data_IF_059924591245
#
_entry.id   IF_059924591245
#
_cell.length_a   1.000
_cell.length_b   1.000
_cell.length_c   1.000
_cell.angle_alpha   90.00
_cell.angle_beta   90.00
_cell.angle_gamma   90.00
#
_symmetry.space_group_name_H-M   'P 1'
#
loop_
_entity.id
_entity.type
_entity.pdbx_description
1 polymer ?
#
# COMPACT_ATOMS: atom_id res chain seq x y z
N UNK A 1 20.20 6.34 -29.15
CA UNK A 1 19.77 7.10 -27.32
C UNK A 1 20.89 8.12 -26.93
N UNK A 2 20.39 9.22 -27.02
CA UNK A 2 20.78 10.66 -26.19
C UNK A 2 19.78 10.89 -25.33
N UNK A 3 18.99 10.60 -25.02
CA UNK A 3 17.66 11.46 -24.24
C UNK A 3 17.91 11.38 -23.00
N UNK A 4 19.13 10.40 -22.57
CA UNK A 4 19.17 10.21 -21.07
C UNK A 4 19.37 10.58 -20.15
N UNK A 5 20.67 11.73 -19.90
CA UNK A 5 20.92 13.06 -19.05
C UNK A 5 19.90 13.50 -18.48
N UNK A 6 19.14 14.00 -19.45
CA UNK A 6 18.28 15.32 -19.29
C UNK A 6 16.81 13.95 -18.51
N UNK A 7 16.60 12.89 -18.57
CA UNK A 7 15.81 12.47 -18.00
C UNK A 7 16.24 11.99 -16.69
N UNK A 8 17.61 11.64 -16.30
CA UNK A 8 18.34 11.45 -15.38
C UNK A 8 17.88 12.53 -14.16
N UNK A 9 18.41 13.61 -14.51
CA UNK A 9 18.63 14.94 -14.19
C UNK A 9 16.74 15.25 -13.49
N UNK A 10 15.65 15.16 -14.35
CA UNK A 10 14.62 15.31 -13.91
C UNK A 10 14.18 14.28 -13.14
N UNK A 11 15.02 13.39 -13.06
CA UNK A 11 13.93 12.18 -12.02
C UNK A 11 15.10 12.34 -10.56
N UNK A 12 15.91 12.81 -10.95
CA UNK A 12 16.66 13.53 -9.59
C UNK A 12 16.04 14.77 -8.51
N UNK A 13 15.28 15.30 -9.63
CA UNK A 13 14.63 16.80 -9.25
C UNK A 13 13.54 16.03 -8.90
N UNK A 14 12.85 15.75 -9.41
CA UNK A 14 11.36 14.93 -8.92
C UNK A 14 11.57 14.10 -7.67
N UNK A 15 12.39 13.51 -7.30
CA UNK A 15 12.95 12.98 -6.11
C UNK A 15 13.23 14.11 -5.74
N UNK A 16 14.22 14.51 -5.69
CA UNK A 16 14.28 15.38 -4.42
C UNK A 16 13.49 16.48 -4.27
N UNK A 17 12.52 17.00 -5.17
CA UNK A 17 11.36 17.43 -4.93
C UNK A 17 10.10 17.16 -3.76
N UNK A 18 9.99 15.67 -4.37
CA UNK A 18 9.39 14.65 -3.37
C UNK A 18 9.93 13.94 -2.19
N UNK A 19 11.21 14.59 -1.83
CA UNK A 19 11.95 14.18 -0.83
C UNK A 19 11.84 15.62 0.42
N UNK A 20 12.08 16.41 -0.49
CA UNK A 20 11.43 17.91 0.09
C UNK A 20 10.24 18.42 0.88
N UNK A 21 9.11 18.15 0.02
CA UNK A 21 7.88 18.30 0.35
C UNK A 21 7.58 17.13 1.63
N UNK A 22 7.98 15.88 1.50
CA UNK A 22 8.15 14.97 2.66
C UNK A 22 8.53 15.61 3.69
N UNK A 23 9.86 16.12 3.81
CA UNK A 23 10.34 16.95 4.85
C UNK A 23 9.69 17.82 5.77
N UNK A 24 8.56 18.54 4.58
CA UNK A 24 7.63 19.68 5.07
C UNK A 24 6.93 19.63 5.69
N UNK A 25 6.22 18.57 5.23
CA UNK A 25 4.33 18.14 5.08
C UNK A 25 4.76 16.81 6.10
N UNK A 26 3.75 16.66 7.24
CA UNK A 26 3.45 15.23 8.26
C UNK A 26 2.66 14.87 7.11
N UNK A 27 3.20 13.44 7.52
CA UNK A 27 2.02 12.59 6.40
C UNK A 27 1.66 12.95 4.97
N UNK A 28 2.55 14.01 4.37
CA UNK A 28 2.66 13.79 2.62
C UNK A 28 3.00 12.62 2.08
N UNK A 29 3.10 11.66 2.55
CA UNK A 29 3.45 9.89 1.79
C UNK A 29 2.68 9.50 1.20
N UNK A 30 1.06 9.53 2.01
CA UNK A 30 -0.46 8.85 1.76
C UNK A 30 -0.61 9.90 0.49
N UNK A 31 -0.70 11.41 0.68
CA UNK A 31 -0.89 12.16 -0.36
C UNK A 31 -0.55 12.29 -1.42
N UNK A 32 0.73 11.47 -1.44
CA UNK A 32 1.63 11.47 -2.55
C UNK A 32 1.24 10.16 -3.17
N UNK A 33 1.11 8.94 -2.71
CA UNK A 33 0.92 7.80 -2.91
C UNK A 33 -0.74 7.68 -3.53
N UNK A 34 -1.75 8.69 -2.95
CA UNK A 34 -2.58 8.52 -3.34
C UNK A 34 -2.93 9.66 -4.89
N UNK A 35 -1.97 10.70 -5.14
CA UNK A 35 -1.67 11.32 -6.39
C UNK A 35 -1.30 10.27 -7.17
N UNK A 36 0.00 9.70 -7.03
CA UNK A 36 0.20 8.27 -7.62
C UNK A 36 -0.50 7.54 -8.40
N UNK A 37 -1.19 6.94 -7.09
CA UNK A 37 -2.56 6.19 -8.01
C UNK A 37 -3.30 6.52 -8.91
N UNK A 38 -3.81 7.77 -8.40
CA UNK A 38 -4.79 8.58 -9.51
C UNK A 38 -4.33 8.59 -10.75
N UNK A 39 -3.27 9.21 -10.97
CA UNK A 39 -2.80 9.33 -12.25
C UNK A 39 -2.21 7.58 -13.21
N UNK A 40 -2.02 6.76 -11.97
CA UNK A 40 -1.68 5.50 -12.48
C UNK A 40 -2.73 4.76 -13.18
N UNK A 41 -3.90 5.30 -12.26
CA UNK A 41 -5.54 4.58 -12.86
C UNK A 41 -5.72 5.75 -14.37
N UNK A 42 -5.46 6.91 -14.11
CA UNK A 42 -5.98 7.49 -15.27
C UNK A 42 -4.90 7.11 -16.39
N UNK A 43 -3.96 6.68 -16.30
CA UNK A 43 -2.88 6.68 -17.19
C UNK A 43 -3.19 5.20 -17.94
N UNK A 44 -3.67 4.54 -16.93
CA UNK A 44 -4.13 2.60 -17.60
C UNK A 44 -5.44 2.92 -17.66
N UNK A 45 -5.97 3.31 -18.62
CA UNK A 45 -7.53 3.03 -19.04
C UNK A 45 -7.94 2.24 -19.95
N UNK A 46 -6.63 1.55 -20.59
CA UNK A 46 -6.45 0.15 -21.65
C UNK A 46 -6.35 -0.70 -20.72
N UNK A 47 -5.97 -0.86 -19.47
CA UNK A 47 -5.71 -1.85 -18.61
C UNK A 47 -6.65 -2.05 -17.59
N UNK A 48 -7.38 -3.19 -17.89
CA UNK A 48 -9.01 -2.80 -16.74
C UNK A 48 -8.42 -3.94 -16.00
N UNK A 49 -7.08 -4.71 -15.68
CA UNK A 49 -6.92 -5.19 -14.21
C UNK A 49 -6.19 -3.90 -13.37
N UNK A 50 -5.19 -3.58 -14.10
CA UNK A 50 -4.51 -2.32 -13.22
C UNK A 50 -5.51 -1.39 -13.03
N UNK A 51 -6.75 -0.72 -13.40
CA UNK A 51 -7.59 0.00 -12.96
C UNK A 51 -8.18 -0.55 -11.73
N UNK A 52 -8.60 -2.18 -11.73
CA UNK A 52 -9.52 -2.01 -10.87
C UNK A 52 -7.98 -2.31 -9.01
N UNK A 53 -6.65 -2.87 -9.32
CA UNK A 53 -6.02 -3.41 -8.69
C UNK A 53 -5.44 -1.24 -8.00
N UNK A 54 -5.59 -0.42 -8.85
CA UNK A 54 -5.24 0.69 -8.32
C UNK A 54 -6.04 1.88 -7.76
N UNK A 55 -7.60 1.63 -8.19
CA UNK A 55 -8.54 2.10 -7.58
C UNK A 55 -8.89 1.04 -6.27
N UNK A 56 -8.94 -0.34 -5.96
CA UNK A 56 -8.92 -0.45 -4.82
C UNK A 56 -7.60 -0.21 -3.61
N UNK A 57 -6.69 -0.06 -4.03
CA UNK A 57 -5.24 0.47 -3.60
C UNK A 57 -5.64 2.13 -3.19
N UNK A 58 -6.31 2.75 -4.26
CA UNK A 58 -6.33 4.15 -3.82
C UNK A 58 -7.83 4.51 -2.45
N UNK A 59 -8.82 3.43 -2.68
CA UNK A 59 -9.58 3.72 -1.73
C UNK A 59 -9.53 3.54 -0.01
N UNK A 60 -8.81 2.18 -0.70
CA UNK A 60 -7.85 1.29 1.09
C UNK A 60 -7.33 2.58 1.31
N UNK A 61 -6.00 3.33 1.10
CA UNK A 61 -5.31 4.17 1.33
C UNK A 61 -5.88 5.57 1.99
N UNK A 62 -7.04 5.75 0.81
CA UNK A 62 -8.08 7.04 1.74
C UNK A 62 -8.94 6.66 2.83
N UNK A 63 -9.22 5.55 3.39
CA UNK A 63 -9.86 5.02 4.15
C UNK A 63 -8.36 5.15 5.53
N UNK A 64 -7.25 4.49 5.18
CA UNK A 64 -6.19 4.79 5.96
C UNK A 64 -5.81 6.34 6.55
N UNK A 65 -5.95 7.09 5.47
CA UNK A 65 -5.30 8.28 5.98
C UNK A 65 -6.53 8.94 6.63
N UNK A 66 -7.76 8.84 6.43
CA UNK A 66 -8.66 9.68 7.21
C UNK A 66 -8.65 8.38 8.71
N UNK A 67 -8.44 7.46 8.64
CA UNK A 67 -8.47 7.03 10.28
C UNK A 67 -6.87 7.40 11.12
N UNK A 68 -5.96 7.44 10.61
CA UNK A 68 -4.58 7.53 11.00
C UNK A 68 -4.94 9.33 11.32
N UNK A 69 -5.53 9.98 10.35
CA UNK A 69 -5.69 11.36 10.59
C UNK A 69 -6.44 11.76 12.10
N UNK A 70 -7.50 11.04 12.30
CA UNK A 70 -8.60 11.09 13.71
C UNK A 70 -7.71 10.09 14.87
N UNK A 71 -7.19 9.14 14.25
CA UNK A 71 -6.10 8.91 15.96
C UNK A 71 -4.93 10.20 16.30
N UNK A 72 -4.88 10.69 15.32
CA UNK A 72 -3.78 11.61 16.20
C UNK A 72 -4.54 13.24 16.37
N UNK A 73 -5.33 13.08 15.53
CA UNK A 73 -6.45 14.43 16.62
C UNK A 73 -6.78 13.69 17.71
N UNK A 74 -7.27 13.14 17.89
CA UNK A 74 -7.42 11.82 19.24
C UNK A 74 -6.12 12.11 20.55
N UNK A 75 -5.04 12.21 19.88
CA UNK A 75 -3.80 11.84 20.36
C UNK A 75 -3.51 13.36 21.05
N UNK A 76 -3.33 14.53 19.94
CA UNK A 76 -3.41 15.63 20.46
C UNK A 76 -4.49 15.95 21.40
N UNK A 77 -5.25 15.20 21.56
CA UNK A 77 -6.20 15.98 22.40
C UNK A 77 -5.86 15.24 24.46
N UNK A 78 -5.20 14.34 24.45
CA UNK A 78 -4.74 14.33 25.84
C UNK A 78 -4.55 12.98 25.57
N UNK A 79 -4.39 11.96 24.76
CA UNK A 79 -4.39 10.41 24.59
C UNK A 79 -3.34 10.31 25.07
N UNK A 80 -3.08 9.51 26.28
CA UNK A 80 -1.54 8.75 26.50
C UNK A 80 -0.77 7.80 25.49
N UNK A 81 0.23 8.34 24.75
CA UNK A 81 1.12 7.50 23.79
C UNK A 81 0.96 6.54 23.70
N UNK A 82 1.15 5.44 24.50
CA UNK A 82 1.23 4.30 24.49
C UNK A 82 -0.33 3.76 23.78
N UNK A 83 -1.27 4.43 24.05
CA UNK A 83 -2.48 3.94 23.76
C UNK A 83 -2.88 4.57 22.09
N UNK A 84 -2.11 5.61 21.99
CA UNK A 84 -2.30 6.07 20.25
C UNK A 84 -1.52 5.57 19.52
N UNK A 85 0.04 5.16 19.59
CA UNK A 85 0.60 4.36 19.36
C UNK A 85 -0.28 2.72 19.03
N UNK A 86 -0.93 2.17 20.04
CA UNK A 86 -1.59 0.94 19.97
C UNK A 86 -2.65 1.17 18.95
N UNK A 87 -3.48 2.21 18.83
CA UNK A 87 -4.37 2.35 18.20
C UNK A 87 -3.97 2.63 16.71
N UNK A 88 -3.23 3.35 16.23
CA UNK A 88 -2.47 3.68 15.30
C UNK A 88 -1.43 2.00 14.58
N UNK A 89 -1.21 1.24 15.07
CA UNK A 89 -0.21 0.11 14.82
C UNK A 89 -1.20 -0.83 14.26
N UNK A 90 -2.68 -0.67 15.70
CA UNK A 90 -3.94 -1.91 14.72
C UNK A 90 -4.43 -1.64 13.88
N UNK A 91 -4.64 -0.70 13.28
CA UNK A 91 -5.41 0.17 12.34
C UNK A 91 -4.58 -0.39 11.11
N UNK A 92 -3.62 -0.15 11.06
CA UNK A 92 -2.62 -0.14 9.80
C UNK A 92 -3.01 -1.74 9.39
N UNK A 93 -2.82 -2.55 10.44
CA UNK A 93 -2.89 -4.17 10.68
C UNK A 93 -4.06 -4.16 10.41
N UNK A 94 -5.47 -3.59 10.74
CA UNK A 94 -6.64 -3.96 10.06
C UNK A 94 -6.93 -3.56 8.48
N UNK A 95 -6.40 -2.51 8.07
CA UNK A 95 -6.27 -2.17 7.00
C UNK A 95 -5.66 -3.08 6.01
N UNK A 96 -4.52 -3.13 6.24
CA UNK A 96 -3.50 -3.86 5.55
C UNK A 96 -4.02 -5.44 5.32
N UNK A 97 -4.16 -6.18 6.70
CA UNK A 97 -5.19 -7.46 6.49
C UNK A 97 -6.54 -7.32 5.15
N UNK A 98 -7.64 -6.33 5.95
CA UNK A 98 -8.37 -5.98 4.71
C UNK A 98 -7.92 -5.73 3.17
N UNK A 99 -6.76 -5.37 3.10
CA UNK A 99 -6.17 -4.98 1.56
C UNK A 99 -5.49 -6.67 1.17
N UNK A 100 -4.69 -7.12 2.12
CA UNK A 100 -4.37 -8.68 1.90
C UNK A 100 -6.01 -9.58 1.13
N UNK A 101 -6.85 -9.33 2.15
CA UNK A 101 -7.94 -10.54 1.78
C UNK A 101 -8.77 -9.36 0.58
N UNK A 102 -8.52 -8.57 -0.11
CA UNK A 102 -9.02 -7.89 -1.14
C UNK A 102 -8.05 -8.57 -2.14
N UNK A 103 -7.04 -8.39 -2.28
CA UNK A 103 -6.05 -9.12 -3.36
C UNK A 103 -5.99 -10.53 -3.77
N UNK A 104 -6.39 -11.32 -2.85
CA UNK A 104 -6.59 -12.40 -2.48
C UNK A 104 -7.74 -12.90 -3.49
N UNK A 105 -8.71 -12.21 -2.88
CA UNK A 105 -9.57 -12.15 -3.84
C UNK A 105 -10.22 -11.56 -5.24
N UNK A 106 -9.07 -10.53 -5.56
CA UNK A 106 -9.11 -9.38 -6.27
C UNK A 106 -10.15 -10.15 -8.02
N UNK A 107 -9.29 -11.05 -8.29
CA UNK A 107 -10.21 -11.80 -9.68
C UNK A 107 -11.03 -12.48 -9.67
N UNK A 108 -11.92 -13.06 -8.61
CA UNK A 108 -13.17 -12.65 -7.96
C UNK A 108 -13.75 -11.63 -8.08
N UNK A 109 -13.94 -10.93 -6.88
CA UNK A 109 -14.28 -9.49 -7.12
C UNK A 109 -14.48 -8.72 -8.75
N UNK A 110 -13.51 -8.97 -9.49
CA UNK A 110 -13.12 -7.99 -10.34
C UNK A 110 -14.47 -8.77 -11.51
N UNK A 111 -14.28 -10.18 -11.58
CA UNK A 111 -15.00 -10.94 -12.23
C UNK A 111 -17.04 -10.61 -11.77
N UNK A 112 -16.96 -10.44 -10.83
CA UNK A 112 -18.15 -10.01 -10.21
C UNK A 112 -18.57 -8.64 -10.95
N UNK A 113 -17.82 -7.66 -10.53
CA UNK A 113 -17.75 -6.44 -11.07
C UNK A 113 -18.58 -6.47 -12.43
N UNK A 114 -17.65 -6.89 -13.41
CA UNK A 114 -17.48 -6.74 -14.64
C UNK A 114 -18.80 -6.97 -15.29
N UNK A 115 -18.82 -8.39 -14.47
CA UNK A 115 -20.28 -9.55 -15.28
C UNK A 115 -21.11 -8.02 -14.90
N UNK A 116 -21.70 -7.34 -14.04
CA UNK A 116 -22.72 -6.63 -13.86
C UNK A 116 -22.91 -5.33 -14.33
N UNK A 117 -21.44 -4.60 -14.45
CA UNK A 117 -21.58 -3.82 -15.33
C UNK A 117 -21.35 -3.52 -16.96
N UNK A 118 -20.76 -4.60 -17.02
CA UNK A 118 -20.11 -4.79 -18.82
C UNK A 118 -19.94 -6.17 -18.96
N UNK A 119 -21.03 -6.76 -19.21
CA UNK A 119 -21.23 -8.63 -19.63
C UNK A 119 -19.85 -8.74 -20.95
N UNK A 120 -19.37 -8.23 -21.90
CA UNK A 120 -18.85 -8.31 -23.18
C UNK A 120 -17.81 -8.62 -22.45
N UNK A 121 -17.39 -8.45 -21.89
CA UNK A 121 -15.35 -7.81 -21.29
C UNK A 121 -15.15 -8.63 -20.08
N UNK A 122 -15.86 -9.79 -19.34
CA UNK A 122 -15.58 -10.42 -18.82
C UNK A 122 -14.16 -10.97 -18.84
N UNK A 123 -13.87 -11.63 -20.36
CA UNK A 123 -12.55 -12.12 -20.44
C UNK A 123 -11.55 -11.04 -20.25
N UNK A 124 -11.47 -10.04 -20.07
CA UNK A 124 -10.19 -9.35 -19.59
C UNK A 124 -9.48 -9.23 -18.75
N UNK A 125 -10.28 -10.20 -17.73
CA UNK A 125 -10.20 -10.24 -16.43
C UNK A 125 -9.07 -11.47 -16.42
N UNK A 126 -8.04 -11.48 -15.63
CA UNK A 126 -6.97 -12.61 -15.06
C UNK A 126 -6.40 -11.98 -14.04
N UNK A 127 -5.45 -13.38 -13.71
CA UNK A 127 -4.57 -12.98 -12.56
C UNK A 127 -3.23 -12.79 -13.37
N UNK A 128 -2.88 -11.22 -12.94
CA UNK A 128 -1.75 -10.56 -13.41
C UNK A 128 -0.09 -11.07 -12.43
N UNK A 129 1.16 -10.61 -13.10
CA UNK A 129 2.05 -11.07 -12.14
C UNK A 129 2.06 -10.29 -10.93
N UNK A 130 0.97 -9.21 -10.72
CA UNK A 130 1.40 -7.97 -10.28
C UNK A 130 0.51 -8.94 -8.61
N UNK A 131 -0.05 -9.37 -9.05
CA UNK A 131 -1.27 -10.23 -7.40
C UNK A 131 -0.24 -10.84 -6.63
N UNK A 132 0.45 -11.82 -6.84
CA UNK A 132 0.95 -12.71 -5.99
C UNK A 132 2.31 -12.25 -5.40
N UNK A 133 2.40 -10.80 -5.82
CA UNK A 133 3.56 -10.12 -5.61
C UNK A 133 3.32 -9.31 -4.77
N UNK A 134 2.22 -8.36 -4.70
CA UNK A 134 1.29 -7.56 -3.90
C UNK A 134 0.69 -8.40 -2.53
N UNK A 135 0.48 -9.20 -2.96
CA UNK A 135 -0.45 -10.27 -2.11
C UNK A 135 1.22 -10.52 -0.80
N UNK A 136 2.44 -10.91 -1.12
CA UNK A 136 3.59 -11.07 -0.42
C UNK A 136 3.85 -9.66 0.33
N UNK A 137 3.89 -8.50 -0.54
CA UNK A 137 4.07 -7.53 0.08
C UNK A 137 3.37 -7.02 1.12
N UNK A 138 1.94 -6.79 0.84
CA UNK A 138 0.84 -6.75 1.89
C UNK A 138 1.02 -7.79 3.28
N UNK A 139 1.37 -9.28 3.04
CA UNK A 139 1.80 -10.11 3.71
C UNK A 139 2.42 -9.65 5.06
N UNK A 140 3.77 -9.06 4.39
CA UNK A 140 4.84 -8.06 5.24
C UNK A 140 4.78 -7.02 5.89
N UNK A 141 3.69 -6.23 5.45
CA UNK A 141 3.16 -4.80 5.98
C UNK A 141 2.27 -5.60 7.47
N UNK A 142 1.62 -6.62 7.43
CA UNK A 142 1.09 -7.45 8.35
C UNK A 142 2.03 -7.70 9.35
N UNK A 143 3.08 -8.11 8.89
CA UNK A 143 3.80 -8.39 10.02
C UNK A 143 5.10 -7.61 10.69
N UNK A 144 5.35 -6.57 9.85
CA UNK A 144 5.97 -5.13 10.41
C UNK A 144 4.54 -4.56 11.48
N UNK A 145 3.54 -4.85 11.06
CA UNK A 145 2.51 -4.15 12.11
C UNK A 145 1.93 -4.91 13.19
N UNK A 146 2.33 -6.19 13.31
CA UNK A 146 2.13 -6.92 14.37
C UNK A 146 3.34 -6.74 15.12
N UNK A 147 4.81 -7.13 14.53
CA UNK A 147 5.69 -6.57 15.41
C UNK A 147 5.65 -5.61 16.46
N UNK A 148 5.59 -3.90 15.35
CA UNK A 148 5.41 -2.83 16.33
C UNK A 148 4.19 -2.91 17.31
N UNK A 149 3.41 -3.01 17.21
CA UNK A 149 2.34 -3.21 18.02
C UNK A 149 2.42 -4.37 19.20
N UNK A 150 3.33 -6.06 18.88
CA UNK A 150 3.52 -6.39 20.16
C UNK A 150 5.00 -5.81 21.07
N UNK A 151 5.65 -5.12 20.56
CA UNK A 151 6.55 -4.25 20.95
C UNK A 151 5.86 -2.98 21.40
N UNK A 152 4.87 -2.45 20.85
CA UNK A 152 4.21 -1.48 22.20
C UNK A 152 3.37 -2.08 23.10
N UNK A 153 2.97 -3.28 23.07
CA UNK A 153 2.03 -3.89 24.48
C UNK A 153 3.51 -4.02 25.12
N UNK A 154 4.49 -4.99 24.89
CA UNK A 154 5.81 -4.88 26.00
C UNK A 154 6.53 -3.91 26.78
N UNK A 155 6.99 -2.89 26.03
CA UNK A 155 7.33 -1.62 26.64
C UNK A 155 6.50 -1.20 27.56
N UNK A 156 4.72 -1.21 27.20
CA UNK A 156 4.30 -0.98 28.09
C UNK A 156 3.46 -1.66 29.05
N UNK A 157 4.23 -3.06 29.70
CA UNK A 157 3.32 -4.04 30.30
C UNK A 157 2.88 -3.18 31.82
N UNK A 158 3.85 -2.46 32.10
CA UNK A 158 3.38 -1.84 33.88
C UNK A 158 1.78 -1.29 33.38
N UNK A 159 1.52 -0.39 32.24
CA UNK A 159 -0.14 -0.29 31.94
C UNK A 159 -1.11 -1.11 32.02
N UNK A 160 -0.59 -2.15 31.49
CA UNK A 160 -1.44 -3.46 32.04
C UNK A 160 -1.28 -4.56 33.32
N UNK A 161 -0.85 -3.52 34.12
CA UNK A 161 -1.20 -4.46 35.30
C UNK A 161 0.29 -5.01 35.88
N UNK A 162 1.51 -5.41 34.90
CA UNK A 162 2.56 -6.07 35.12
C UNK A 162 3.32 -5.02 35.88
N UNK A 163 3.81 -6.07 36.84
CA UNK A 163 4.85 -5.33 38.13
C UNK A 163 6.19 -4.57 37.67
N UNK A 164 6.49 -3.03 37.82
CA UNK A 164 7.50 -2.31 37.49
C UNK A 164 8.59 -2.80 37.49
N UNK A 165 8.97 -3.28 37.95
CA UNK A 165 10.35 -4.36 38.41
C UNK A 165 10.68 -5.54 36.92
N UNK A 166 9.36 -6.02 37.22
CA UNK A 166 9.61 -6.81 35.41
C UNK A 166 9.18 -6.18 34.28
N UNK A 167 8.18 -4.84 34.56
CA UNK A 167 8.31 -4.52 32.76
C UNK A 167 9.60 -3.51 32.34
N UNK A 168 10.25 -2.53 33.16
CA UNK A 168 11.82 -2.04 32.91
C UNK A 168 12.46 -2.19 31.87
N UNK A 169 12.38 -3.85 32.33
CA UNK A 169 13.64 -4.98 31.28
C UNK A 169 13.37 -4.87 30.02
N UNK A 170 12.42 -4.11 29.70
CA UNK A 170 11.53 -4.33 28.73
C UNK A 170 11.00 -2.81 27.66
N UNK A 171 11.18 -1.64 28.60
CA UNK A 171 10.81 -0.26 28.39
C UNK A 171 11.70 0.09 27.11
N UNK A 172 13.43 -0.01 27.00
CA UNK A 172 14.09 0.18 25.97
C UNK A 172 13.90 -1.05 24.40
N UNK A 173 13.19 -1.68 24.43
CA UNK A 173 13.10 -2.31 23.24
C UNK A 173 12.16 -1.67 22.64
N UNK A 174 12.76 -1.05 20.75
CA UNK A 174 12.12 -0.43 20.16
C UNK A 174 12.92 -0.70 18.28
N UNK A 175 13.09 -1.79 18.21
CA UNK A 175 13.88 -2.42 16.83
C UNK A 175 12.73 -2.03 15.95
N UNK A 176 11.46 -2.20 15.93
CA UNK A 176 10.47 -2.25 14.85
C UNK A 176 9.90 -1.06 15.18
N UNK A 177 9.89 -0.80 16.18
CA UNK A 177 9.02 0.33 17.14
C UNK A 177 9.56 1.90 16.56
N UNK A 178 11.04 2.07 16.09
CA UNK A 178 11.56 3.11 15.94
C UNK A 178 12.12 3.50 14.55
N UNK A 179 11.83 1.65 13.73
CA UNK A 179 11.91 1.61 11.87
C UNK A 179 10.76 1.52 11.65
N UNK A 180 9.72 1.61 12.41
CA UNK A 180 8.23 1.51 11.76
C UNK A 180 7.89 2.15 10.30
N UNK A 181 8.34 3.37 10.04
CA UNK A 181 7.86 4.54 9.42
C UNK A 181 8.76 4.16 7.93
N UNK A 182 9.97 3.71 8.33
CA UNK A 182 11.14 3.17 7.42
C UNK A 182 10.90 2.32 6.87
N UNK A 183 10.18 1.01 7.63
CA UNK A 183 10.14 -0.71 7.15
C UNK A 183 8.32 -0.14 6.25
N UNK A 184 7.98 0.70 6.59
CA UNK A 184 6.61 0.65 6.04
C UNK A 184 6.87 1.45 4.95
N UNK A 185 7.60 2.46 4.67
CA UNK A 185 8.29 3.35 3.41
C UNK A 185 8.65 2.41 2.29
N UNK A 186 9.78 1.19 2.76
CA UNK A 186 10.34 0.15 1.87
C UNK A 186 9.16 -0.29 0.93
N UNK A 187 8.51 -1.11 2.23
CA UNK A 187 7.34 -1.78 1.44
C UNK A 187 6.60 -0.83 0.52
N UNK A 188 5.93 0.19 0.66
CA UNK A 188 5.27 1.25 -0.09
C UNK A 188 6.06 1.33 -1.14
N UNK A 189 7.36 1.18 -1.37
CA UNK A 189 7.96 1.53 -2.73
C UNK A 189 8.02 0.31 -3.34
N UNK A 190 8.08 -1.13 -2.71
CA UNK A 190 7.76 -1.99 -3.26
C UNK A 190 6.34 -2.38 -3.99
N UNK A 191 5.29 -1.65 -3.72
CA UNK A 191 4.32 -1.59 -3.93
C UNK A 191 4.14 -0.80 -5.06
N UNK A 192 4.48 0.17 -5.10
CA UNK A 192 4.59 1.46 -6.07
C UNK A 192 5.34 0.98 -7.58
N UNK A 193 6.53 0.51 -7.13
CA UNK A 193 7.51 -0.66 -8.32
C UNK A 193 6.52 -1.73 -8.79
N UNK A 194 5.55 -2.31 -8.28
CA UNK A 194 5.40 -3.55 -8.75
C UNK A 194 3.87 -2.80 -9.24
N UNK A 195 3.68 -2.07 -9.41
CA UNK A 195 2.48 -1.47 -10.07
C UNK A 195 2.88 -0.50 -11.48
N UNK A 196 3.96 0.18 -11.12
CA UNK A 196 5.23 0.75 -12.23
C UNK A 196 5.30 -0.63 -13.49
N UNK A 197 6.11 -1.52 -12.67
CA UNK A 197 6.37 -3.06 -13.52
C UNK A 197 5.17 -3.66 -14.08
N UNK A 198 4.05 -3.85 -13.37
CA UNK A 198 2.90 -4.50 -14.10
C UNK A 198 2.42 -3.49 -15.49
N UNK A 199 2.74 -2.11 -15.50
CA UNK A 199 1.91 -1.52 -16.51
C UNK A 199 3.05 -1.69 -18.25
N UNK A 200 4.22 -1.70 -17.45
CA UNK A 200 5.87 -1.82 -18.40
C UNK A 200 5.31 -2.93 -19.19
N UNK A 201 4.96 -4.40 -18.39
CA UNK A 201 4.59 -5.61 -18.96
C UNK A 201 3.37 -5.80 -19.66
N UNK A 202 2.59 -5.51 -19.16
CA UNK A 202 1.08 -5.34 -19.83
C UNK A 202 1.19 -4.43 -21.15
N UNK A 203 1.94 -3.54 -21.63
CA UNK A 203 2.09 -3.09 -22.38
C UNK A 203 3.04 -3.84 -23.78
N UNK A 204 3.27 -4.97 -22.94
CA UNK A 204 4.05 -5.41 -24.32
C UNK A 204 3.53 -6.48 -24.29
N UNK A 205 2.79 -6.58 -23.78
CA UNK A 205 1.99 -8.31 -24.47
C UNK A 205 1.36 -7.98 -25.45
N UNK A 206 1.83 -8.54 -26.51
CA UNK A 206 1.22 -8.63 -27.84
C UNK A 206 -0.48 -8.72 -27.39
N UNK A 207 -1.15 -8.21 -28.20
CA UNK A 207 -2.72 -8.13 -28.01
C UNK A 207 -3.32 -9.67 -28.28
N UNK A 208 -3.45 -10.31 -27.54
CA UNK A 208 -3.31 -11.86 -27.52
C UNK A 208 -4.92 -12.42 -28.51
N UNK A 209 -4.94 -12.93 -29.52
CA UNK A 209 -5.85 -12.13 -30.57
C UNK A 209 -6.94 -13.21 -30.79
N UNK A 210 -8.18 -12.25 -31.15
CA UNK A 210 -9.12 -12.80 -31.64
C UNK A 210 -9.27 -13.54 -32.54
N UNK A 211 -7.87 -13.35 -33.86
CA UNK A 211 -7.59 -13.68 -34.83
C UNK A 211 -7.15 -15.61 -34.59
N UNK A 212 -7.22 -15.87 -33.79
CA UNK A 212 -6.90 -17.44 -33.64
C UNK A 212 -8.29 -18.18 -33.40
N UNK A 213 -9.36 -17.48 -33.18
CA UNK A 213 -11.05 -17.46 -33.37
C UNK A 213 -11.57 -17.33 -35.08
N UNK A 214 -10.99 -16.70 -35.52
CA UNK A 214 -11.42 -16.31 -36.50
C UNK A 214 -11.01 -17.11 -37.92
N UNK A 215 -9.70 -17.61 -37.74
CA UNK A 215 -8.88 -18.48 -38.57
C UNK A 215 -9.18 -19.81 -38.65
N UNK A 216 -10.57 -20.42 -37.78
CA UNK A 216 -10.93 -21.41 -37.67
C UNK A 216 -12.69 -21.44 -37.83
N UNK A 217 -12.49 -20.40 -38.35
CA UNK A 217 -14.30 -20.32 -38.70
C UNK A 217 -14.42 -20.55 -40.57
#
# INVERSE_FOLDING_TARGET
MKNSWYFFLLVILMTAAFAAIHYYTDFAYQIHTMVLLVVLTCLSRQLVNLQHISAVLLAITAVEYVLIKYILELSASGLPAYQGNGFIFGSHFIVDFVTLLFLKYRVSLSLRYIKHTSSNNWRSIYMTHADPILYGIYFAFILVDLAAFGENIIRNLEHFGVDESFAKQFWSWGLIYYNYEILKSILLSCVVTTILATIFVERQRPDTPDEESESES
#
